data_IF_662348823880
#
_entry.id   IF_662348823880
#
_cell.length_a   1.000
_cell.length_b   1.000
_cell.length_c   1.000
_cell.angle_alpha   90.00
_cell.angle_beta   90.00
_cell.angle_gamma   90.00
#
_symmetry.space_group_name_H-M   'P 1'
#
loop_
_entity.id
_entity.type
_entity.pdbx_description
1 polymer ?
#
# COMPACT_ATOMS: atom_id res chain seq x y z
N UNK A 1 2.06 -19.16 4.66
CA UNK A 1 1.41 -19.23 3.86
C UNK A 1 0.35 -18.12 3.97
N UNK A 2 0.53 -17.15 3.13
CA UNK A 2 -0.49 -15.45 3.13
C UNK A 2 -1.70 -16.13 3.02
N UNK A 3 -2.87 -15.09 3.99
CA UNK A 3 -3.93 -15.22 4.04
C UNK A 3 -4.49 -14.64 2.59
N UNK A 4 -5.94 -14.88 2.15
CA UNK A 4 -6.76 -14.56 0.95
C UNK A 4 -6.46 -12.91 0.86
N UNK A 5 -6.89 -12.43 1.84
CA UNK A 5 -6.95 -10.74 2.13
C UNK A 5 -4.97 -10.12 1.87
N UNK A 6 -4.07 -11.01 2.36
CA UNK A 6 -2.82 -10.63 2.17
C UNK A 6 -2.29 -11.08 0.81
N UNK A 7 -2.48 -12.12 -0.08
CA UNK A 7 -2.37 -12.26 -1.14
C UNK A 7 -3.47 -11.03 -1.66
N UNK A 8 -4.46 -10.30 -1.81
CA UNK A 8 -5.18 -9.56 -2.62
C UNK A 8 -4.49 -8.26 -2.69
N UNK A 9 -3.64 -8.08 -0.86
CA UNK A 9 -3.03 -6.88 -0.99
C UNK A 9 -1.43 -6.93 -1.28
N UNK A 10 -1.11 -8.00 -1.66
CA UNK A 10 0.31 -8.30 -2.23
C UNK A 10 -0.01 -8.15 -3.95
N UNK A 11 -0.99 -8.28 -4.51
CA UNK A 11 -1.23 -8.45 -5.62
C UNK A 11 -1.79 -7.04 -6.24
N UNK A 12 -2.62 -6.06 -5.70
CA UNK A 12 -2.73 -4.85 -5.67
C UNK A 12 -1.57 -3.97 -5.20
N UNK A 13 -0.43 -4.02 -4.46
CA UNK A 13 0.93 -3.47 -4.44
C UNK A 13 1.58 -4.19 -5.52
N UNK A 14 1.72 -5.11 -6.25
CA UNK A 14 2.43 -5.35 -7.18
C UNK A 14 2.15 -4.92 -8.40
N UNK A 15 0.56 -4.68 -8.49
CA UNK A 15 0.25 -3.76 -9.66
C UNK A 15 0.40 -2.16 -9.79
N UNK A 16 0.25 -1.26 -8.35
CA UNK A 16 0.52 -0.54 -8.62
C UNK A 16 1.79 0.27 -8.53
N UNK A 17 2.86 -0.22 -7.67
CA UNK A 17 4.17 -0.31 -7.78
C UNK A 17 4.77 -0.59 -9.31
N UNK A 18 4.25 -1.56 -10.07
CA UNK A 18 4.86 -1.57 -11.40
C UNK A 18 4.32 -1.15 -12.25
N UNK A 19 2.81 -0.68 -12.21
CA UNK A 19 2.62 0.68 -13.20
C UNK A 19 3.07 1.90 -12.87
N UNK A 20 3.79 2.37 -11.52
CA UNK A 20 4.24 3.63 -11.05
C UNK A 20 5.87 3.46 -11.68
N UNK A 21 6.48 2.53 -11.85
CA UNK A 21 7.37 2.19 -12.03
C UNK A 21 7.86 1.77 -13.36
N UNK A 22 7.28 0.47 -14.30
CA UNK A 22 7.48 0.27 -15.40
C UNK A 22 8.56 -0.63 -15.15
N UNK A 23 8.54 -1.43 -14.04
CA UNK A 23 9.60 -2.05 -13.49
C UNK A 23 8.96 -3.20 -12.55
N UNK A 24 9.57 -4.83 -13.19
CA UNK A 24 9.38 -5.94 -12.53
C UNK A 24 10.82 -6.54 -12.41
N UNK A 25 10.81 -7.45 -11.31
CA UNK A 25 9.71 -7.87 -10.02
C UNK A 25 9.73 -6.84 -9.18
N UNK A 26 8.73 -7.10 -8.61
CA UNK A 26 8.21 -5.97 -6.69
C UNK A 26 8.89 -6.87 -6.04
N UNK A 27 9.80 -6.87 -5.72
CA UNK A 27 10.36 -7.84 -3.91
C UNK A 27 9.39 -6.86 -2.78
N UNK A 28 9.22 -7.94 -2.34
CA UNK A 28 8.14 -7.58 -1.20
C UNK A 28 9.08 -7.82 -0.01
N UNK A 29 9.00 -6.49 0.98
CA UNK A 29 9.93 -6.89 2.19
C UNK A 29 9.45 -6.81 3.18
N UNK A 30 8.13 -6.74 3.70
CA UNK A 30 7.04 -6.93 4.65
C UNK A 30 5.67 -6.53 4.17
N UNK A 31 4.41 -6.99 5.14
CA UNK A 31 3.43 -6.61 5.19
C UNK A 31 2.83 -6.82 6.47
N UNK A 32 2.03 -6.09 6.83
CA UNK A 32 1.29 -6.19 7.84
C UNK A 32 -0.08 -5.73 8.26
N UNK A 33 -0.91 -6.06 8.81
CA UNK A 33 -1.99 -6.18 8.97
C UNK A 33 -1.94 -4.07 10.06
N UNK A 34 -2.44 -3.86 9.11
CA UNK A 34 -2.55 -2.01 10.17
C UNK A 34 -4.41 -1.25 9.94
N UNK A 35 -4.27 -0.89 10.74
CA UNK A 35 -5.64 -0.13 11.27
C UNK A 35 -5.56 1.59 10.74
N UNK A 36 -6.05 2.58 10.16
CA UNK A 36 -5.70 3.68 10.08
C UNK A 36 -7.21 4.73 10.76
N UNK A 37 -7.05 6.05 11.24
CA UNK A 37 -8.08 6.44 11.67
C UNK A 37 -9.17 7.08 10.64
N UNK A 38 -8.74 6.94 9.49
CA UNK A 38 -9.62 7.50 8.47
C UNK A 38 -9.69 7.16 7.44
N UNK A 39 -10.26 6.91 6.43
CA UNK A 39 -10.20 6.63 4.55
C UNK A 39 -8.89 7.21 4.40
N UNK A 40 -8.46 8.16 4.63
CA UNK A 40 -6.74 8.57 4.06
C UNK A 40 -6.21 8.12 3.99
N UNK A 41 -6.21 6.82 5.17
CA UNK A 41 -5.13 5.81 5.19
C UNK A 41 -3.93 6.51 5.62
N UNK A 42 -3.73 7.57 6.58
CA UNK A 42 -2.74 7.94 7.33
C UNK A 42 -1.98 8.95 5.66
N UNK A 43 -2.58 9.17 4.61
CA UNK A 43 -1.81 10.00 3.35
C UNK A 43 -3.24 11.09 2.55
N UNK A 44 -3.61 11.61 3.79
CA UNK A 44 -4.99 12.84 3.38
C UNK A 44 -3.97 13.95 2.38
N UNK A 45 -4.64 14.47 1.62
CA UNK A 45 -4.60 15.02 0.55
C UNK A 45 -5.07 16.23 0.69
N UNK A 46 -4.05 17.37 0.31
CA UNK A 46 -4.67 18.86 0.73
C UNK A 46 -6.41 19.04 0.31
N UNK A 47 -6.76 19.94 0.74
CA UNK A 47 -8.43 20.25 0.56
C UNK A 47 -9.12 19.06 0.32
N UNK A 48 -8.46 17.64 0.61
CA UNK A 48 -10.04 16.85 0.68
C UNK A 48 -10.30 16.37 2.00
N UNK A 49 -11.84 16.30 1.66
CA UNK A 49 -12.22 15.76 3.54
C UNK A 49 -12.07 14.17 3.34
N UNK A 50 -12.14 13.62 4.34
CA UNK A 50 -11.93 11.91 4.26
C UNK A 50 -12.66 11.61 5.79
N UNK A 51 -13.72 10.24 5.60
CA UNK A 51 -14.06 9.82 6.57
C UNK A 51 -13.84 9.70 7.65
N UNK A 52 -14.37 10.32 9.18
CA UNK A 52 -13.65 9.83 10.22
C UNK A 52 -14.09 8.38 10.80
N UNK A 53 -13.28 7.23 9.97
CA UNK A 53 -13.61 6.09 10.56
C UNK A 53 -12.41 5.08 10.37
N UNK A 54 -12.26 3.93 11.55
CA UNK A 54 -11.99 3.07 11.56
C UNK A 54 -11.73 2.37 9.85
N UNK A 55 -9.79 2.31 9.50
CA UNK A 55 -10.69 1.74 7.89
C UNK A 55 -8.77 0.28 8.38
N UNK A 56 -9.26 -0.56 8.45
CA UNK A 56 -8.32 -1.78 8.27
C UNK A 56 -7.99 -1.90 6.98
N UNK A 57 -7.07 -2.63 6.96
CA UNK A 57 -5.77 -3.13 5.82
C UNK A 57 -4.52 -3.60 6.25
N UNK A 58 -3.85 -3.42 5.11
CA UNK A 58 -2.48 -3.86 4.76
C UNK A 58 -1.27 -2.45 4.65
N UNK A 59 -0.19 -3.02 5.60
CA UNK A 59 0.96 -1.56 5.70
C UNK A 59 1.71 -2.30 4.59
N UNK A 60 2.24 -2.25 3.28
CA UNK A 60 3.31 -3.75 2.36
C UNK A 60 4.83 -2.36 2.54
N UNK A 61 5.76 -3.40 2.76
CA UNK A 61 7.08 -2.12 1.58
C UNK A 61 7.20 -3.43 0.81
N UNK A 62 8.08 -2.70 -0.08
CA UNK A 62 8.32 -3.51 -1.62
C UNK A 62 9.46 -2.76 -1.69
N UNK A 63 10.30 -3.51 -2.57
CA UNK A 63 11.12 -2.78 -3.51
C UNK A 63 11.44 -2.78 -5.26
N UNK A 64 11.12 -1.74 -5.57
CA UNK A 64 11.49 -1.91 -7.05
C UNK A 64 11.93 -0.99 -7.94
N UNK A 65 12.60 -0.93 -8.86
CA UNK A 65 13.53 0.01 -9.94
C UNK A 65 14.74 0.65 -8.63
N UNK A 66 15.38 -0.72 -7.92
CA UNK A 66 16.15 0.26 -7.04
C UNK A 66 15.75 1.33 -5.55
N UNK A 67 13.91 1.24 -5.38
CA UNK A 67 13.40 2.45 -4.88
C UNK A 67 12.35 1.58 -3.79
N UNK A 68 12.74 1.90 -2.83
CA UNK A 68 11.54 1.72 -1.68
C UNK A 68 10.31 2.45 -1.71
N UNK A 69 9.34 1.17 -1.28
CA UNK A 69 7.77 1.55 -1.53
C UNK A 69 7.61 1.55 -0.05
N UNK A 70 6.36 2.33 0.66
CA UNK A 70 5.23 2.24 1.38
C UNK A 70 3.88 1.96 0.74
N UNK A 71 3.01 0.54 0.79
CA UNK A 71 1.98 0.57 -0.29
C UNK A 71 1.00 0.49 1.20
N UNK A 72 0.13 1.13 1.22
CA UNK A 72 -1.40 1.01 2.47
C UNK A 72 -2.38 0.90 1.29
N UNK A 73 -3.20 -0.48 1.44
CA UNK A 73 -4.13 -1.17 0.75
C UNK A 73 -5.21 -1.18 2.12
N UNK A 74 -6.43 -0.52 1.49
CA UNK A 74 -7.68 -0.86 2.31
C UNK A 74 -8.86 -1.36 1.18
N UNK A 75 -9.55 -2.81 1.18
CA UNK A 75 -11.24 -2.98 0.53
C UNK A 75 -10.19 -2.49 -0.80
N UNK A 76 -10.57 -2.10 -2.10
CA UNK A 76 -10.23 -2.13 -3.34
C UNK A 76 -9.24 -0.74 -3.26
N UNK A 77 -8.96 -0.08 -2.46
CA UNK A 77 -8.27 1.48 -2.19
C UNK A 77 -6.53 0.85 -1.78
N UNK A 78 -5.80 1.06 -3.24
CA UNK A 78 -3.99 1.35 -2.62
C UNK A 78 -3.69 2.08 -3.42
N UNK A 79 -2.35 3.01 -2.25
CA UNK A 79 -1.83 3.76 -2.91
C UNK A 79 -0.50 3.38 -2.13
N UNK A 80 0.33 3.73 -3.14
CA UNK A 80 2.60 3.29 -2.87
C UNK A 80 3.09 4.92 -3.05
N UNK A 81 3.92 4.78 -2.05
CA UNK A 81 4.53 6.16 -2.18
C UNK A 81 6.03 5.68 -1.58
N UNK A 82 6.84 6.22 -2.70
CA UNK A 82 8.48 6.45 -2.23
C UNK A 82 8.70 6.57 -1.18
N UNK A 83 9.26 5.59 -0.09
CA UNK A 83 9.52 6.03 1.04
C UNK A 83 11.48 5.63 1.23
N UNK A 84 12.05 7.21 1.74
CA UNK A 84 13.52 7.36 1.40
C UNK A 84 14.37 5.85 2.33
N UNK A 85 14.81 5.67 1.27
CA UNK A 85 16.44 4.83 2.00
C UNK A 85 17.15 5.39 2.28
#
# INVERSE_FOLDING_TARGET
>A
MYDEGERRALAAAEKAVSDETGAMPVDFLSIEAAVWPDASMGWAEPGRLYAQMLTEGYRITARSAGKLFECRVSGDHVRCMIING
#
